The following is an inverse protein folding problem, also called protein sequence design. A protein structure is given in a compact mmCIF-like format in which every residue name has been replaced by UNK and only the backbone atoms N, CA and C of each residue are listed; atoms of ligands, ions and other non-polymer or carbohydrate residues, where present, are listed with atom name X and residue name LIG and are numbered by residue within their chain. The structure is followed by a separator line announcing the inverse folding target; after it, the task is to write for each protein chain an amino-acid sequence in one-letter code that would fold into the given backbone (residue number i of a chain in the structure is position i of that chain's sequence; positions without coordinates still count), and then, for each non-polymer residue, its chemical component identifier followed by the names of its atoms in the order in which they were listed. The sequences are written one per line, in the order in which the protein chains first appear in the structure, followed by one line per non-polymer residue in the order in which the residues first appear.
data_IF_061814801305
#
_entry.id   IF_061814801305
#
_cell.length_a   1.000
_cell.length_b   1.000
_cell.length_c   1.000
_cell.angle_alpha   90.00
_cell.angle_beta   90.00
_cell.angle_gamma   90.00
#
_symmetry.space_group_name_H-M   'P 1'
#
loop_
_entity.id
_entity.type
_entity.pdbx_description
1 polymer ?
#
# COMPACT_ATOMS: atom_id res chain seq x y z
N UNK A 1 -26.72 -8.15 5.99
CA UNK A 1 -25.38 -6.84 5.45
C UNK A 1 -25.63 -5.74 5.86
N UNK A 2 -26.28 -4.91 5.94
CA UNK A 2 -26.85 -3.63 5.90
C UNK A 2 -25.92 -2.81 6.94
N UNK A 3 -25.89 -3.95 7.67
CA UNK A 3 -25.55 -3.24 9.16
C UNK A 3 -23.79 -3.28 8.97
N UNK A 4 -23.15 -4.15 8.38
CA UNK A 4 -21.67 -4.45 8.71
C UNK A 4 -20.70 -3.12 8.25
N UNK A 5 -21.47 -2.51 7.14
CA UNK A 5 -21.17 -1.28 6.26
C UNK A 5 -21.16 -0.33 7.51
N UNK A 6 -22.50 -0.36 7.87
CA UNK A 6 -22.77 0.71 8.79
C UNK A 6 -21.47 0.81 10.13
N UNK A 7 -21.54 -0.31 10.57
CA UNK A 7 -20.46 -0.68 11.75
C UNK A 7 -19.40 -0.13 11.29
N UNK A 8 -18.56 -0.42 10.11
CA UNK A 8 -17.32 -0.51 9.33
C UNK A 8 -17.25 1.16 9.47
N UNK A 9 -17.91 1.71 8.95
CA UNK A 9 -18.18 3.68 9.05
C UNK A 9 -18.05 4.11 10.30
N UNK A 10 -18.99 3.69 11.29
CA UNK A 10 -18.76 4.22 12.17
C UNK A 10 -17.35 3.52 13.31
N UNK A 11 -16.87 2.27 13.43
CA UNK A 11 -15.25 2.28 13.85
C UNK A 11 -14.61 3.18 13.12
N UNK A 12 -14.99 3.52 11.91
CA UNK A 12 -13.77 3.97 10.95
C UNK A 12 -13.53 5.74 11.60
N UNK A 13 -14.53 5.92 11.10
CA UNK A 13 -14.96 7.50 11.75
C UNK A 13 -14.75 8.11 12.81
N UNK A 14 -14.95 7.02 13.71
CA UNK A 14 -14.60 6.99 15.21
C UNK A 14 -13.07 6.96 15.56
N UNK A 15 -11.90 5.94 14.95
CA UNK A 15 -10.89 5.47 15.29
C UNK A 15 -9.52 6.49 14.68
N UNK A 16 -9.24 7.56 15.50
CA UNK A 16 -8.18 7.82 14.25
C UNK A 16 -6.73 6.84 14.19
N UNK A 17 -7.18 5.91 15.08
CA UNK A 17 -5.76 4.68 14.29
C UNK A 17 -6.43 3.83 12.94
N UNK A 18 -7.43 3.79 12.65
CA UNK A 18 -7.79 3.47 11.26
C UNK A 18 -7.70 4.26 10.31
N UNK A 19 -8.19 5.12 10.58
CA UNK A 19 -7.63 6.28 9.71
C UNK A 19 -6.27 6.61 9.49
N UNK A 20 -5.39 6.19 10.43
CA UNK A 20 -4.17 6.56 10.33
C UNK A 20 -3.69 5.60 9.36
N UNK A 21 -4.32 4.35 9.91
CA UNK A 21 -3.59 3.22 8.85
C UNK A 21 -3.72 3.00 7.39
N UNK A 22 -5.41 3.72 7.73
CA UNK A 22 -5.92 3.70 6.05
C UNK A 22 -4.97 4.65 4.99
N UNK A 23 -4.66 6.13 6.14
CA UNK A 23 -3.59 7.08 5.35
C UNK A 23 -2.03 6.93 4.78
N UNK A 24 -1.58 6.00 6.14
CA UNK A 24 -0.44 4.86 5.70
C UNK A 24 -0.30 4.37 4.76
N UNK A 25 -1.39 3.38 4.16
CA UNK A 25 -1.70 2.43 3.32
C UNK A 25 -1.21 3.36 2.00
N UNK A 26 -2.19 4.53 1.76
CA UNK A 26 -2.03 5.41 0.69
C UNK A 26 -0.99 5.62 -0.07
N UNK A 27 -0.17 6.44 1.57
CA UNK A 27 1.14 7.26 1.24
C UNK A 27 2.20 5.76 0.66
N UNK A 28 2.02 4.61 1.12
CA UNK A 28 2.84 3.75 1.02
C UNK A 28 2.63 3.31 -0.24
N UNK A 29 1.45 3.42 -0.53
CA UNK A 29 1.22 2.84 -2.20
C UNK A 29 1.89 3.76 -3.28
N UNK A 30 1.50 5.21 -2.94
CA UNK A 30 1.70 6.89 -3.38
C UNK A 30 3.21 6.64 -3.61
N UNK A 31 4.45 6.77 -2.56
CA UNK A 31 5.52 6.45 -2.20
C UNK A 31 6.69 4.87 -2.89
N UNK A 32 5.88 4.28 -3.08
CA UNK A 32 5.69 3.18 -3.67
C UNK A 32 6.13 3.56 -5.28
N UNK A 33 4.82 3.67 -5.92
CA UNK A 33 5.16 4.19 -7.32
C UNK A 33 5.77 5.12 -7.81
N UNK A 34 6.02 6.18 -7.01
CA UNK A 34 7.16 7.40 -7.34
C UNK A 34 8.62 7.33 -7.40
N UNK A 35 8.49 6.26 -6.43
CA UNK A 35 10.51 5.38 -6.31
C UNK A 35 10.34 4.34 -7.24
N UNK A 36 9.45 3.56 -7.69
CA UNK A 36 9.75 3.02 -8.31
C UNK A 36 9.42 3.30 -10.14
N UNK A 37 9.40 4.61 -10.27
CA UNK A 37 9.24 5.64 -11.33
C UNK A 37 10.32 6.11 -11.40
N UNK A 38 11.14 6.78 -10.43
CA UNK A 38 12.59 7.33 -10.00
C UNK A 38 13.62 6.56 -10.55
N UNK A 39 13.35 5.12 -9.98
CA UNK A 39 14.27 4.40 -9.97
C UNK A 39 14.35 3.70 -11.57
N UNK A 40 13.19 3.56 -12.27
CA UNK A 40 13.17 3.46 -13.57
C UNK A 40 13.58 4.31 -14.64
N UNK A 41 13.40 5.68 -14.30
CA UNK A 41 14.09 6.74 -15.18
C UNK A 41 15.48 6.87 -15.08
N UNK A 42 15.48 6.90 -13.40
CA UNK A 42 17.26 6.97 -13.37
C UNK A 42 18.11 5.48 -13.62
N UNK A 43 17.83 4.47 -13.79
CA UNK A 43 18.39 3.16 -14.55
C UNK A 43 18.32 3.41 -16.24
N UNK A 44 17.18 3.78 -16.80
CA UNK A 44 16.69 3.87 -18.24
C UNK A 44 18.03 4.74 -18.95
N UNK A 45 18.38 5.56 -18.14
CA UNK A 45 19.56 7.31 -18.33
C UNK A 45 21.06 6.74 -17.98
N UNK A 46 21.20 5.39 -17.87
CA UNK A 46 22.52 5.33 -17.40
C UNK A 46 22.81 3.96 -18.27
N UNK A 47 21.73 3.08 -19.16
CA UNK A 47 22.18 1.90 -19.89
C UNK A 47 21.87 2.43 -21.43
N UNK A 48 23.07 2.69 -22.34
CA UNK A 48 23.42 3.38 -23.56
C UNK A 48 22.62 1.86 -24.65
N UNK A 49 22.21 0.76 -24.31
CA UNK A 49 21.76 -0.05 -24.86
C UNK A 49 20.55 -1.16 -24.30
N UNK A 50 19.20 -0.76 -25.23
CA UNK A 50 18.31 -0.81 -24.95
C UNK A 50 17.62 -1.90 -24.66
N UNK A 51 18.13 -3.05 -25.10
CA UNK A 51 18.07 -4.45 -24.64
C UNK A 51 18.05 -4.96 -23.37
N UNK A 52 19.76 -4.11 -22.90
CA UNK A 52 20.25 -4.47 -21.67
C UNK A 52 18.64 -4.16 -20.70
N UNK A 53 18.42 -2.42 -20.93
CA UNK A 53 17.47 -1.72 -20.29
C UNK A 53 16.01 -2.19 -20.10
N UNK A 54 15.39 -2.68 -20.87
CA UNK A 54 14.53 -3.47 -20.82
C UNK A 54 14.45 -4.72 -20.20
N UNK A 55 15.27 -5.41 -20.12
CA UNK A 55 15.77 -6.62 -19.45
C UNK A 55 15.72 -6.20 -17.84
N UNK A 56 16.61 -5.35 -17.90
CA UNK A 56 16.99 -4.33 -16.61
C UNK A 56 15.25 -3.94 -15.90
N UNK A 57 15.06 -3.14 -16.68
CA UNK A 57 13.61 -2.14 -16.15
C UNK A 57 12.72 -3.31 -15.69
N UNK A 58 12.66 -4.69 -16.53
CA UNK A 58 11.33 -5.56 -16.26
C UNK A 58 11.53 -6.15 -15.15
N UNK A 59 12.92 -6.47 -14.66
CA UNK A 59 13.58 -7.09 -13.44
C UNK A 59 13.03 -6.74 -12.18
N UNK A 60 13.79 -5.36 -12.64
CA UNK A 60 13.70 -4.09 -10.99
C UNK A 60 11.98 -4.30 -10.70
N UNK A 61 11.49 -4.06 -12.14
CA UNK A 61 9.55 -3.34 -12.14
C UNK A 61 8.93 -4.96 -11.47
N UNK A 62 9.16 -5.91 -11.53
CA UNK A 62 8.89 -7.18 -11.09
C UNK A 62 8.75 -7.05 -9.82
N UNK A 63 10.69 -7.02 -9.21
CA UNK A 63 10.93 -7.05 -7.64
C UNK A 63 9.92 -6.07 -6.95
N UNK A 64 9.88 -4.47 -7.57
CA UNK A 64 9.53 -3.37 -7.19
C UNK A 64 8.22 -3.64 -6.91
N UNK A 65 6.76 -4.23 -7.57
CA UNK A 65 5.95 -4.27 -8.04
C UNK A 65 5.39 -5.61 -6.60
N UNK A 66 6.04 -6.61 -6.49
CA UNK A 66 6.20 -7.36 -5.41
C UNK A 66 6.33 -6.79 -4.16
N UNK A 67 7.69 -5.60 -4.07
CA UNK A 67 7.62 -4.92 -2.28
C UNK A 67 6.63 -4.44 -2.21
N UNK A 68 5.54 -3.25 -3.65
CA UNK A 68 4.97 -2.43 -3.35
C UNK A 68 3.05 -3.81 -3.02
N UNK A 69 2.78 -4.70 -3.53
CA UNK A 69 2.34 -5.48 -3.27
C UNK A 69 2.49 -6.38 -1.86
N UNK A 70 3.44 -6.71 -1.30
CA UNK A 70 3.43 -6.63 0.13
C UNK A 70 3.43 -5.49 0.74
N UNK A 71 3.89 -4.48 0.96
CA UNK A 71 3.24 -3.44 1.74
C UNK A 71 2.14 -2.77 1.88
N UNK A 72 1.26 -3.45 0.24
CA UNK A 72 -0.24 -2.85 0.62
C UNK A 72 -1.08 -4.00 1.39
N UNK A 73 -0.17 -5.70 1.37
CA UNK A 73 -1.01 -6.88 1.82
C UNK A 73 -0.70 -6.59 3.67
N UNK A 74 0.22 -6.06 4.22
CA UNK A 74 0.44 -5.96 5.73
C UNK A 74 0.23 -5.01 5.90
N UNK A 75 -0.42 -3.51 5.07
CA UNK A 75 -1.45 -2.09 5.47
C UNK A 75 -2.89 -3.12 5.61
N UNK A 76 -3.38 -4.07 4.65
CA UNK A 76 -4.46 -4.45 5.02
C UNK A 76 -4.80 -5.04 6.35
N UNK A 77 -3.59 -6.11 6.33
CA UNK A 77 -3.78 -6.90 7.52
C UNK A 77 -3.88 -6.01 8.96
N UNK A 78 -2.29 -5.20 9.19
CA UNK A 78 -2.68 -4.14 10.24
C UNK A 78 -4.38 -3.82 9.98
N UNK A 79 -4.68 -2.74 9.22
CA UNK A 79 -6.01 -2.32 9.29
C UNK A 79 -7.34 -3.03 9.87
N UNK A 80 -7.31 -4.16 9.23
CA UNK A 80 -8.24 -5.45 9.87
C UNK A 80 -7.90 -5.81 11.20
N UNK A 81 -7.01 -5.81 11.42
CA UNK A 81 -6.48 -6.38 13.36
C UNK A 81 -7.02 -5.29 13.88
N UNK A 82 -6.77 -3.70 13.45
CA UNK A 82 -7.17 -2.46 14.10
C UNK A 82 -8.44 -2.70 14.23
N UNK A 83 -9.27 -2.79 13.05
CA UNK A 83 -11.05 -2.85 12.83
C UNK A 83 -11.57 -3.51 13.86
N UNK A 84 -10.98 -4.85 14.08
CA UNK A 84 -11.21 -5.90 15.01
C UNK A 84 -11.34 -5.46 16.50
N UNK A 85 -10.15 -4.82 16.54
CA UNK A 85 -9.50 -4.15 18.35
C UNK A 85 -10.69 -2.93 18.71
N UNK A 86 -10.82 -1.71 17.91
CA UNK A 86 -11.80 -1.13 18.04
C UNK A 86 -13.03 -1.50 17.99
N UNK A 87 -13.76 -2.02 16.87
CA UNK A 87 -14.82 -2.83 17.32
C UNK A 87 -15.07 -3.33 18.37
N UNK A 88 -14.53 -3.94 19.02
CA UNK A 88 -14.77 -4.42 20.27
C UNK A 88 -14.47 -3.68 21.34
N UNK A 89 -13.95 -2.50 21.36
CA UNK A 89 -13.99 -1.34 22.56
C UNK A 89 -15.16 -0.32 22.21
N UNK A 90 -15.98 -0.16 21.13
CA UNK A 90 -16.74 0.69 20.58
C UNK A 90 -17.74 0.07 20.97
N UNK A 91 -18.07 -1.59 20.43
CA UNK A 91 -19.41 -2.70 20.81
C UNK A 91 -19.59 -2.61 22.29
N UNK A 92 -18.34 -2.52 22.97
CA UNK A 92 -18.28 -3.25 24.94
C UNK A 92 -18.79 -2.02 25.27
#
# INVERSE_FOLDING_TARGET
MKDWIEEFLTVFAKSGKIQLAFWLGIIAFFMTHVVGWYMLESGSAQIQDEYLNDVFVNKIARKYDKAALFFLVISWVKMFRLFKQEQLRIYR
#
